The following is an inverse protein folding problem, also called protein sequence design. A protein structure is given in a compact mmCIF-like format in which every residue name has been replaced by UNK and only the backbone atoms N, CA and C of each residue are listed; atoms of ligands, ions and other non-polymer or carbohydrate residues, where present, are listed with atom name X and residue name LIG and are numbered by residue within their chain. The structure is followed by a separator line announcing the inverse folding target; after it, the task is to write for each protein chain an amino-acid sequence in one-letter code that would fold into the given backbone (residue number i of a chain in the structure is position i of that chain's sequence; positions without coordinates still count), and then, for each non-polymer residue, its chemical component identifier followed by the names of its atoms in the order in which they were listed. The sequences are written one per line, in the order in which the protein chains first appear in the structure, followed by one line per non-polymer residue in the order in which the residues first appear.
data_IF_392702518771
#
_entry.id   IF_392702518771
#
_cell.length_a   1.000
_cell.length_b   1.000
_cell.length_c   1.000
_cell.angle_alpha   90.00
_cell.angle_beta   90.00
_cell.angle_gamma   90.00
#
_symmetry.space_group_name_H-M   'P 1'
#
loop_
_entity.id
_entity.type
_entity.pdbx_description
1 polymer ?
#
# COMPACT_ATOMS: atom_id res chain seq x y z
N UNK A 1 12.52 -12.68 24.90
CA UNK A 1 11.31 -12.26 23.84
C UNK A 1 12.33 -11.94 22.66
N UNK A 2 12.99 -10.82 22.59
CA UNK A 2 13.49 -10.04 21.27
C UNK A 2 14.45 -11.69 20.90
N UNK A 3 15.28 -12.20 21.10
CA UNK A 3 15.96 -13.30 20.76
C UNK A 3 15.25 -14.16 19.79
N UNK A 4 13.69 -14.51 20.44
CA UNK A 4 12.92 -15.22 19.65
C UNK A 4 12.35 -14.53 18.82
N UNK A 5 12.28 -13.17 18.62
CA UNK A 5 12.11 -12.40 17.26
C UNK A 5 12.69 -12.27 16.10
N UNK A 6 14.01 -11.74 16.47
CA UNK A 6 15.00 -12.21 15.65
C UNK A 6 15.19 -13.31 14.78
N UNK A 7 15.23 -14.82 15.62
CA UNK A 7 14.95 -15.98 15.26
C UNK A 7 14.08 -16.19 14.04
N UNK A 8 12.66 -15.50 14.37
CA UNK A 8 11.29 -15.81 13.82
C UNK A 8 11.81 -14.93 12.47
N UNK A 9 12.09 -13.92 11.99
CA UNK A 9 12.34 -13.04 11.41
C UNK A 9 13.21 -13.52 10.37
N UNK A 10 14.61 -14.06 11.02
CA UNK A 10 15.71 -14.18 10.20
C UNK A 10 15.44 -15.67 9.52
N UNK A 11 14.08 -16.20 9.90
CA UNK A 11 13.45 -17.56 9.13
C UNK A 11 11.97 -17.42 8.33
N UNK A 12 11.60 -15.77 8.03
CA UNK A 12 10.94 -15.68 6.80
C UNK A 12 9.81 -14.52 7.54
N UNK A 13 10.20 -14.93 8.71
CA UNK A 13 8.89 -14.27 9.33
C UNK A 13 7.25 -14.40 10.07
N UNK A 14 6.98 -15.42 9.55
CA UNK A 14 5.51 -16.04 9.86
C UNK A 14 5.23 -16.97 10.30
N UNK A 15 6.34 -17.63 11.26
CA UNK A 15 6.36 -17.86 13.02
C UNK A 15 6.57 -17.66 13.89
N UNK A 16 5.87 -18.13 14.74
CA UNK A 16 6.52 -18.31 16.20
C UNK A 16 7.73 -18.68 16.51
N UNK A 17 8.16 -18.66 17.20
CA UNK A 17 9.77 -18.67 18.27
C UNK A 17 9.33 -18.95 19.99
N UNK A 18 9.53 -20.14 20.23
CA UNK A 18 9.03 -20.28 21.51
C UNK A 18 10.28 -21.09 21.55
N UNK A 19 10.80 -20.02 23.57
CA UNK A 19 12.17 -20.57 23.56
C UNK A 19 11.84 -21.16 25.28
N UNK A 20 12.26 -22.21 25.54
CA UNK A 20 12.11 -23.09 26.20
C UNK A 20 13.51 -23.31 26.99
N UNK A 21 13.80 -22.53 28.22
CA UNK A 21 15.27 -23.43 28.70
C UNK A 21 16.16 -22.51 27.63
N UNK A 22 16.90 -23.63 27.27
CA UNK A 22 18.30 -23.43 25.92
C UNK A 22 17.68 -24.05 24.95
N UNK A 23 16.19 -24.43 24.30
CA UNK A 23 16.16 -25.07 23.42
C UNK A 23 14.80 -23.89 22.56
N UNK A 24 15.13 -23.80 21.60
CA UNK A 24 14.23 -22.92 20.45
C UNK A 24 13.13 -23.66 19.73
N UNK A 25 11.76 -23.75 20.07
CA UNK A 25 10.59 -24.68 19.49
C UNK A 25 9.63 -23.66 18.36
N UNK A 26 10.17 -23.86 16.84
CA UNK A 26 9.21 -22.88 15.95
C UNK A 26 7.94 -23.54 15.61
N UNK A 27 6.57 -23.35 15.64
CA UNK A 27 5.44 -22.98 15.05
C UNK A 27 5.06 -22.25 13.87
N UNK A 28 4.18 -22.72 12.87
CA UNK A 28 3.77 -21.90 11.74
C UNK A 28 4.89 -21.69 10.79
N UNK A 29 4.68 -20.93 10.04
CA UNK A 29 6.10 -21.12 9.38
C UNK A 29 6.19 -21.94 7.94
N UNK A 30 5.28 -22.52 7.37
CA UNK A 30 5.07 -23.13 6.39
C UNK A 30 4.54 -22.38 5.25
N UNK A 31 5.77 -21.60 5.36
CA UNK A 31 6.03 -20.85 3.66
C UNK A 31 5.10 -22.28 2.47
N UNK A 32 4.20 -22.13 2.30
CA UNK A 32 4.04 -22.56 0.40
C UNK A 32 5.30 -21.58 -0.37
N UNK A 33 5.89 -22.18 -0.76
CA UNK A 33 7.30 -21.63 -1.51
C UNK A 33 7.04 -20.47 -2.19
N UNK A 34 7.43 -19.11 -1.58
CA UNK A 34 7.24 -17.93 -2.58
C UNK A 34 7.41 -18.04 -4.34
N UNK A 35 5.54 -18.12 -3.94
CA UNK A 35 5.37 -18.39 -5.74
C UNK A 35 6.28 -17.69 -6.58
N UNK A 36 6.73 -18.67 -7.65
CA UNK A 36 7.85 -17.95 -8.58
C UNK A 36 7.08 -16.55 -9.40
N UNK A 37 7.19 -15.69 -8.89
CA UNK A 37 6.20 -14.55 -9.89
C UNK A 37 7.12 -14.55 -11.25
N UNK A 38 6.39 -15.30 -12.03
CA UNK A 38 7.31 -15.76 -13.77
C UNK A 38 6.94 -13.96 -14.27
N UNK A 39 8.35 -13.88 -14.56
CA UNK A 39 8.68 -12.54 -15.44
C UNK A 39 7.32 -12.18 -16.16
N UNK A 40 6.69 -13.08 -16.97
CA UNK A 40 5.34 -13.06 -17.90
C UNK A 40 4.46 -12.32 -17.08
N UNK A 41 4.26 -13.17 -15.59
CA UNK A 41 2.70 -12.93 -14.76
C UNK A 41 2.84 -11.16 -14.56
N UNK A 42 4.22 -10.73 -14.04
CA UNK A 42 4.55 -9.11 -13.96
C UNK A 42 4.06 -8.42 -14.76
N UNK A 43 4.81 -8.41 -16.03
CA UNK A 43 4.14 -8.22 -17.04
C UNK A 43 2.73 -7.73 -17.66
N UNK A 44 2.38 -8.80 -17.39
CA UNK A 44 0.73 -8.83 -17.86
C UNK A 44 -0.10 -8.17 -16.78
N UNK A 45 0.37 -8.24 -15.45
CA UNK A 45 -0.24 -7.36 -14.50
C UNK A 45 0.11 -5.64 -14.50
N UNK A 46 1.65 -5.89 -14.60
CA UNK A 46 1.62 -4.14 -14.96
C UNK A 46 0.97 -3.69 -16.36
N UNK A 47 0.71 -4.29 -17.80
CA UNK A 47 0.24 -3.89 -19.01
C UNK A 47 -1.27 -3.41 -18.16
N UNK A 48 -1.91 -4.49 -17.46
CA UNK A 48 -3.51 -4.30 -16.85
C UNK A 48 -3.44 -3.09 -16.17
N UNK A 49 -2.58 -2.77 -15.13
CA UNK A 49 -2.40 -1.40 -14.69
C UNK A 49 -2.17 -0.43 -15.23
N UNK A 50 -1.11 -0.52 -16.61
CA UNK A 50 -0.75 0.77 -17.08
C UNK A 50 -2.69 1.13 -18.08
N UNK A 51 -3.09 0.41 -18.65
CA UNK A 51 -4.41 0.53 -19.41
C UNK A 51 -5.13 1.03 -18.12
N UNK A 52 -5.24 0.81 -17.02
CA UNK A 52 -6.57 1.18 -16.48
C UNK A 52 -6.05 2.78 -15.71
N UNK A 53 -4.87 2.85 -15.63
CA UNK A 53 -4.33 4.43 -15.02
C UNK A 53 -4.42 5.69 -16.51
N UNK A 54 -4.10 4.68 -17.95
CA UNK A 54 -4.41 5.69 -19.12
C UNK A 54 -5.81 5.65 -19.03
N UNK A 55 -6.66 5.05 -19.13
CA UNK A 55 -8.36 5.11 -18.88
C UNK A 55 -8.72 5.84 -18.34
N UNK A 56 -8.41 6.22 -17.01
CA UNK A 56 -8.87 6.91 -15.74
C UNK A 56 -8.73 8.74 -16.38
N UNK A 57 -9.90 9.38 -15.75
CA UNK A 57 -9.46 11.00 -15.49
C UNK A 57 -8.52 11.42 -14.71
N UNK A 58 -8.01 11.03 -13.64
CA UNK A 58 -6.80 10.97 -12.88
C UNK A 58 -7.11 9.75 -11.85
N UNK A 59 -6.05 9.72 -10.95
CA UNK A 59 -5.44 9.04 -10.55
C UNK A 59 -5.35 9.21 -8.93
N UNK A 60 -5.81 9.18 -8.06
CA UNK A 60 -6.04 8.80 -6.50
C UNK A 60 -5.15 7.97 -5.51
N UNK A 61 -4.37 7.73 -5.37
CA UNK A 61 -3.48 6.96 -4.26
C UNK A 61 -3.68 7.19 -2.78
N UNK A 62 -3.65 6.25 -2.34
CA UNK A 62 -4.40 6.48 -0.75
C UNK A 62 -3.66 4.88 0.00
N UNK A 63 -3.08 5.08 1.20
CA UNK A 63 -2.41 3.60 2.36
C UNK A 63 -3.87 3.71 3.53
N UNK A 64 -3.02 3.28 4.12
CA UNK A 64 -3.98 2.57 5.37
C UNK A 64 -3.91 3.90 6.14
N UNK A 65 -4.76 4.46 7.50
CA UNK A 65 -4.99 4.88 8.64
C UNK A 65 -3.83 5.01 9.20
N UNK A 66 -3.06 5.78 9.76
CA UNK A 66 -1.58 6.18 10.59
C UNK A 66 -0.25 5.15 9.58
N UNK A 67 -0.70 5.66 8.15
CA UNK A 67 0.30 5.45 7.33
C UNK A 67 1.53 5.74 7.59
N UNK A 68 2.45 4.67 7.52
CA UNK A 68 3.70 3.99 8.05
C UNK A 68 5.12 4.93 6.46
N UNK A 69 6.14 3.94 6.72
CA UNK A 69 6.90 4.22 5.33
C UNK A 69 6.62 3.71 4.28
N UNK A 70 6.27 2.20 4.61
CA UNK A 70 5.86 1.50 3.55
C UNK A 70 4.77 1.97 2.77
N UNK A 71 3.97 2.17 3.29
CA UNK A 71 2.81 2.99 2.79
C UNK A 71 2.64 4.07 1.83
N UNK A 72 3.71 5.19 2.87
CA UNK A 72 3.37 6.40 2.10
C UNK A 72 4.87 6.49 1.00
N UNK A 73 6.05 5.58 0.91
CA UNK A 73 6.82 5.24 -0.34
C UNK A 73 5.89 4.24 -1.44
N UNK A 74 5.25 3.24 -1.42
CA UNK A 74 4.60 2.83 -1.93
C UNK A 74 3.51 3.62 -3.20
N UNK A 75 3.11 4.52 -1.68
CA UNK A 75 2.12 5.84 -2.79
C UNK A 75 2.42 6.66 -3.70
N UNK A 76 3.88 7.16 -3.15
CA UNK A 76 4.55 7.65 -4.00
C UNK A 76 5.33 6.82 -5.29
N UNK A 77 5.45 5.44 -5.24
CA UNK A 77 5.88 5.25 -6.51
C UNK A 77 4.53 5.14 -7.44
N UNK A 78 3.58 4.71 -7.05
CA UNK A 78 2.32 4.44 -7.69
C UNK A 78 1.95 6.11 -8.66
N UNK A 79 1.83 7.62 -7.50
CA UNK A 79 2.21 8.81 -7.92
C UNK A 79 3.07 8.93 -9.19
N UNK A 80 4.24 8.40 -9.32
CA UNK A 80 5.45 8.74 -9.94
C UNK A 80 5.20 7.91 -11.57
N UNK A 81 4.93 6.18 -11.22
CA UNK A 81 4.36 5.91 -12.31
C UNK A 81 2.93 6.32 -13.21
N UNK A 82 1.86 6.74 -12.34
CA UNK A 82 0.52 7.85 -12.77
C UNK A 82 1.39 8.98 -13.59
N UNK A 83 2.22 9.59 -13.35
CA UNK A 83 2.63 11.02 -13.83
C UNK A 83 3.71 10.32 -15.13
N UNK A 84 4.32 9.12 -15.35
CA UNK A 84 5.05 8.86 -16.06
C UNK A 84 4.21 8.01 -17.42
N UNK A 85 3.15 8.03 -16.78
CA UNK A 85 2.09 7.89 -17.78
C UNK A 85 1.23 8.54 -18.43
N UNK A 86 1.61 9.92 -18.10
CA UNK A 86 0.93 11.20 -18.60
C UNK A 86 -0.55 11.43 -17.70
N UNK A 87 -0.71 10.91 -16.42
CA UNK A 87 -2.22 11.35 -15.78
C UNK A 87 -1.67 12.16 -14.32
N UNK A 88 -2.63 13.02 -13.98
CA UNK A 88 -2.60 13.48 -12.92
C UNK A 88 -2.90 12.47 -11.72
N UNK A 89 -2.12 12.80 -10.91
CA UNK A 89 -2.13 11.81 -9.70
C UNK A 89 -2.13 12.75 -8.51
N UNK A 90 -2.55 12.12 -7.23
CA UNK A 90 -2.52 12.83 -6.00
C UNK A 90 -2.37 11.86 -4.67
N UNK A 91 -1.91 11.98 -4.09
CA UNK A 91 -1.72 11.23 -2.86
C UNK A 91 -2.71 11.88 -1.68
N UNK A 92 -3.29 11.07 -0.89
CA UNK A 92 -4.54 11.32 -0.20
C UNK A 92 -3.65 10.88 1.11
N UNK A 93 -3.16 11.78 2.69
CA UNK A 93 -2.49 11.19 3.72
C UNK A 93 -3.28 12.21 4.75
N UNK A 94 -3.67 11.97 5.63
CA UNK A 94 -4.41 12.32 6.77
C UNK A 94 -2.85 12.96 7.67
N UNK A 95 -2.18 13.73 7.32
CA UNK A 95 -0.84 14.55 8.22
C UNK A 95 -1.35 14.78 9.63
N UNK A 96 -2.41 14.60 10.18
CA UNK A 96 -2.50 14.26 11.53
C UNK A 96 -2.51 12.98 12.22
N UNK A 97 -2.12 11.78 11.62
CA UNK A 97 -2.34 10.37 12.00
C UNK A 97 -1.23 9.84 11.57
N UNK A 98 -1.05 10.50 10.23
CA UNK A 98 0.88 9.74 9.55
C UNK A 98 1.52 9.09 10.81
N UNK A 99 2.32 8.06 10.32
CA UNK A 99 3.53 8.58 11.24
C UNK A 99 4.63 8.25 10.44
N UNK A 100 4.41 8.53 9.03
CA UNK A 100 5.61 9.06 8.24
C UNK A 100 5.39 10.63 7.12
N UNK A 101 5.74 11.23 8.32
CA UNK A 101 5.28 12.90 8.15
C UNK A 101 7.18 13.02 8.08
N UNK A 102 8.00 12.55 8.71
CA UNK A 102 9.50 12.60 7.96
C UNK A 102 9.70 12.37 6.86
N UNK A 103 8.98 11.80 5.93
CA UNK A 103 9.09 11.45 4.65
C UNK A 103 8.91 11.88 3.70
N UNK A 104 7.10 12.68 4.10
CA UNK A 104 6.06 12.86 3.41
C UNK A 104 6.86 14.87 3.05
N UNK A 105 7.61 14.66 4.19
CA UNK A 105 8.16 16.46 4.28
C UNK A 105 9.70 16.52 3.29
N UNK A 106 10.00 15.29 3.28
CA UNK A 106 11.14 15.18 2.97
C UNK A 106 10.92 15.12 1.20
N UNK A 107 9.88 14.49 0.79
CA UNK A 107 9.68 14.22 -0.50
C UNK A 107 8.75 15.39 -1.00
N UNK A 108 7.93 16.05 -0.17
CA UNK A 108 7.26 18.11 -0.42
C UNK A 108 8.01 18.65 -0.65
N UNK A 109 9.41 18.65 -0.51
CA UNK A 109 10.91 19.43 -0.56
C UNK A 109 10.96 19.55 -2.71
N UNK A 110 10.51 18.52 -2.71
CA UNK A 110 10.65 18.32 -4.84
C UNK A 110 9.17 17.91 -5.05
N UNK A 111 8.31 17.50 -4.57
CA UNK A 111 6.98 17.70 -5.05
C UNK A 111 6.00 18.21 -4.16
N UNK A 112 5.96 19.30 -3.99
CA UNK A 112 5.52 20.01 -2.89
C UNK A 112 3.68 19.59 -2.81
N UNK A 113 3.41 19.76 -4.11
CA UNK A 113 1.94 18.93 -4.50
C UNK A 113 1.50 17.78 -4.70
N UNK A 114 2.33 16.69 -4.70
CA UNK A 114 1.71 15.29 -4.57
C UNK A 114 0.63 14.98 -3.52
N UNK A 115 1.08 15.31 -2.19
CA UNK A 115 0.04 15.27 -0.97
C UNK A 115 -1.19 16.27 -0.44
N UNK A 116 -2.36 15.35 -0.95
CA UNK A 116 -3.99 16.39 -0.48
C UNK A 116 -4.08 15.53 0.42
N UNK A 117 -5.32 16.49 1.44
CA UNK A 117 -5.75 16.22 2.55
C UNK A 117 -6.97 15.04 2.46
N UNK A 118 -7.66 14.11 2.93
CA UNK A 118 -8.91 13.33 2.56
C UNK A 118 -9.95 14.17 1.92
N UNK A 119 -9.77 15.10 2.79
CA UNK A 119 -11.32 16.31 1.70
C UNK A 119 -11.11 16.99 0.78
N UNK A 120 -9.39 17.15 0.41
CA UNK A 120 -9.48 17.23 -0.91
C UNK A 120 -9.23 15.62 -2.34
N UNK A 121 -8.95 15.17 -1.75
CA UNK A 121 -9.26 13.51 -1.93
C UNK A 121 -10.36 13.27 -2.47
N UNK A 122 -11.32 13.40 -1.43
CA UNK A 122 -13.32 13.24 -1.86
C UNK A 122 -13.69 13.83 -2.69
N UNK A 123 -12.80 15.33 -2.98
CA UNK A 123 -13.20 16.42 -3.89
C UNK A 123 -12.94 15.85 -5.65
N UNK A 124 -11.66 15.40 -5.55
CA UNK A 124 -10.64 15.02 -6.99
C UNK A 124 -11.52 13.76 -6.92
N UNK A 125 -12.10 12.75 -6.49
CA UNK A 125 -12.54 11.29 -6.51
C UNK A 125 -14.01 11.74 -7.53
N UNK A 126 -13.87 11.41 -8.58
CA UNK A 126 -14.83 11.35 -9.86
C UNK A 126 -15.45 10.33 -10.47
N UNK A 127 -16.31 10.30 -11.28
CA UNK A 127 -16.68 9.06 -12.06
C UNK A 127 -15.32 8.10 -12.37
N UNK A 128 -14.92 8.76 -13.30
CA UNK A 128 -13.72 7.99 -13.90
C UNK A 128 -12.53 8.37 -13.22
N UNK A 129 -12.72 8.10 -11.88
CA UNK A 129 -10.93 8.41 -10.76
C UNK A 129 -10.39 7.16 -11.04
N UNK A 130 -9.96 6.43 -10.94
CA UNK A 130 -8.63 5.16 -10.71
C UNK A 130 -8.28 5.68 -9.39
N UNK A 131 -8.51 5.28 -8.13
CA UNK A 131 -8.11 4.68 -7.05
C UNK A 131 -7.06 4.05 -6.32
N UNK A 132 -6.06 4.43 -6.44
CA UNK A 132 -5.16 2.87 -5.72
C UNK A 132 -4.97 2.95 -4.49
N UNK A 133 -5.33 1.61 -3.74
CA UNK A 133 -5.38 1.56 -2.35
C UNK A 133 -3.90 0.87 -2.34
N UNK A 134 -2.88 1.46 -1.05
CA UNK A 134 -1.43 0.55 -1.13
C UNK A 134 -1.47 0.42 0.48
N UNK A 135 -0.69 -0.60 0.31
CA UNK A 135 -0.44 -1.47 2.04
C UNK A 135 -1.27 -1.52 2.58
N UNK A 136 -2.44 -1.83 2.27
CA UNK A 136 -3.75 -2.50 2.97
C UNK A 136 -4.55 -2.92 2.08
N UNK A 137 -5.44 -3.96 2.36
CA UNK A 137 -6.47 -4.58 1.51
C UNK A 137 -8.35 -4.56 2.40
N UNK A 138 -8.14 -3.77 3.27
CA UNK A 138 -9.05 -3.36 4.64
C UNK A 138 -9.68 -2.58 4.51
N UNK A 139 -10.72 -2.39 3.83
CA UNK A 139 -12.14 -0.74 3.20
C UNK A 139 -12.34 -0.26 4.92
N UNK A 140 -12.04 -0.51 6.22
CA UNK A 140 -11.99 -0.14 7.14
C UNK A 140 -10.90 0.40 7.61
N UNK A 141 -9.79 0.06 7.27
CA UNK A 141 -8.01 0.82 7.82
C UNK A 141 -7.70 1.30 6.44
N UNK A 142 -8.40 2.08 5.44
CA UNK A 142 -7.86 2.92 4.20
C UNK A 142 -7.95 4.27 5.62
N UNK A 143 -6.91 4.88 4.71
CA UNK A 143 -6.71 6.34 5.06
C UNK A 143 -7.78 7.70 5.03
N UNK A 144 -8.63 7.38 4.04
CA UNK A 144 -10.43 8.39 3.80
C UNK A 144 -11.18 7.40 3.08
N UNK A 145 -11.94 6.81 4.14
CA UNK A 145 -13.31 6.38 3.66
C UNK A 145 -14.28 6.21 2.82
N UNK A 146 -14.42 8.20 2.96
CA UNK A 146 -15.00 8.68 1.97
C UNK A 146 -14.29 8.89 0.67
N UNK A 147 -13.20 8.79 0.41
CA UNK A 147 -12.48 8.61 -0.93
C UNK A 147 -12.70 6.64 -1.58
N UNK A 148 -12.69 6.31 -0.62
CA UNK A 148 -12.80 4.96 -1.11
C UNK A 148 -13.96 4.64 -1.37
N UNK A 149 -15.46 5.11 -0.31
CA UNK A 149 -17.03 5.01 -0.79
C UNK A 149 -17.74 5.54 -2.11
N UNK A 150 -16.56 6.89 -2.85
CA UNK A 150 -17.29 7.20 -3.71
C UNK A 150 -16.30 7.21 -4.63
N UNK A 151 -15.06 6.03 -4.59
CA UNK A 151 -14.58 5.73 -5.97
C UNK A 151 -14.97 4.27 -6.49
N UNK A 152 -15.59 4.37 -7.85
CA UNK A 152 -16.48 3.31 -8.58
C UNK A 152 -14.56 2.21 -9.23
N UNK A 153 -13.52 2.61 -9.42
CA UNK A 153 -12.53 1.61 -9.79
C UNK A 153 -11.61 1.73 -8.81
N UNK A 154 -11.55 0.64 -8.27
CA UNK A 154 -10.41 0.61 -7.51
C UNK A 154 -9.10 -0.52 -7.93
N UNK A 155 -8.28 -0.19 -7.84
CA UNK A 155 -6.82 -1.50 -7.73
C UNK A 155 -6.41 -1.46 -5.99
N UNK A 156 -6.36 -2.76 -5.61
CA UNK A 156 -5.26 -2.80 -4.58
C UNK A 156 -3.94 -3.33 -4.44
N UNK A 157 -3.09 -2.90 -3.50
CA UNK A 157 -1.68 -3.35 -4.09
C UNK A 157 -1.20 -3.26 -2.98
N UNK A 158 -1.08 -4.43 -2.39
CA UNK A 158 -1.03 -5.10 -0.68
C UNK A 158 0.07 -6.16 -0.71
N UNK A 159 1.10 -6.74 -0.01
CA UNK A 159 1.32 -7.54 0.43
C UNK A 159 1.24 -8.19 1.80
N UNK A 160 0.55 -8.05 2.49
CA UNK A 160 -0.48 -8.29 3.70
C UNK A 160 -1.15 -9.60 3.69
N UNK A 161 -0.86 -10.64 4.37
CA UNK A 161 -1.65 -12.07 4.56
C UNK A 161 -3.27 -11.38 4.19
N UNK A 162 -3.71 -12.11 3.20
CA UNK A 162 -5.29 -11.68 3.04
C UNK A 162 -6.53 -12.11 4.44
N UNK A 163 -7.03 -11.81 4.82
CA UNK A 163 -7.93 -11.32 5.82
C UNK A 163 -9.51 -12.13 5.03
N UNK A 164 -10.59 -12.02 5.85
CA UNK A 164 -11.74 -12.92 5.07
C UNK A 164 -12.53 -11.51 4.68
N UNK A 165 -12.22 -10.01 5.18
CA UNK A 165 -12.71 -9.12 4.76
C UNK A 165 -11.76 -8.20 4.01
N UNK A 166 -11.84 -8.43 3.23
CA UNK A 166 -11.40 -7.59 1.62
C UNK A 166 -11.71 -6.39 0.63
N UNK A 167 -11.64 -5.32 0.20
CA UNK A 167 -11.87 -4.48 -0.39
C UNK A 167 -12.01 -5.03 -1.95
#
# INVERSE_FOLDING_TARGET
ARHSLDMALGRGGDQVAVKDNDKYTFFGGVSKGVEKRTKVRTRVVASAMSELIRNASNVVIMGHKFSDLDSVGAAYGMYKAALALGKDAKIVVNRKTTLAQPLIDYIGKSDDDCFVSPLTGERLTVKKTLLIVVDTHKADFVDSKNVYEKAQNVIVIDHHRKTVDYI
#
